data_IF_971860069640
#
_entry.id   IF_971860069640
#
_cell.length_a   1.000
_cell.length_b   1.000
_cell.length_c   1.000
_cell.angle_alpha   90.00
_cell.angle_beta   90.00
_cell.angle_gamma   90.00
#
_symmetry.space_group_name_H-M   'P 1'
#
loop_
_entity.id
_entity.type
_entity.pdbx_description
1 polymer ?
#
# COMPACT_ATOMS: atom_id res chain seq x y z
N UNK A 1 -32.73 23.20 -33.53
CA UNK A 1 -31.69 21.84 -33.69
C UNK A 1 -32.21 20.94 -32.76
N UNK A 2 -32.75 19.94 -33.26
CA UNK A 2 -33.00 19.26 -32.51
C UNK A 2 -32.68 17.99 -32.84
N UNK A 3 -31.75 17.36 -31.50
CA UNK A 3 -30.60 16.16 -31.28
C UNK A 3 -31.73 15.02 -31.16
N UNK A 4 -31.56 14.28 -32.62
CA UNK A 4 -32.10 12.85 -32.57
C UNK A 4 -30.70 11.95 -31.82
N UNK A 5 -31.43 11.43 -30.79
CA UNK A 5 -30.79 10.68 -29.88
C UNK A 5 -31.39 9.22 -30.75
N UNK A 6 -29.94 8.33 -31.19
CA UNK A 6 -29.85 7.42 -31.67
C UNK A 6 -29.81 5.90 -30.96
N UNK A 7 -31.10 5.79 -30.51
CA UNK A 7 -31.37 4.65 -29.45
C UNK A 7 -30.82 3.47 -29.93
N UNK A 8 -29.28 2.98 -29.31
CA UNK A 8 -28.81 1.54 -30.06
C UNK A 8 -29.79 0.49 -29.66
N UNK A 9 -30.03 -0.59 -30.33
CA UNK A 9 -31.07 -1.56 -30.30
C UNK A 9 -30.19 -2.79 -29.07
N UNK A 10 -31.06 -2.86 -28.04
CA UNK A 10 -30.43 -3.68 -26.67
C UNK A 10 -30.14 -5.03 -27.59
N UNK A 11 -29.12 -5.52 -26.74
CA UNK A 11 -28.79 -6.63 -27.02
C UNK A 11 -29.64 -8.50 -27.18
N UNK A 12 -31.27 -7.99 -26.46
CA UNK A 12 -31.93 -8.95 -26.90
C UNK A 12 -32.74 -8.36 -27.49
N UNK A 13 -32.83 -7.74 -28.51
CA UNK A 13 -33.51 -7.14 -29.96
C UNK A 13 -32.67 -7.92 -30.95
N UNK A 14 -31.42 -7.48 -31.06
CA UNK A 14 -29.96 -8.61 -31.47
C UNK A 14 -30.20 -9.64 -31.67
N UNK A 15 -30.45 -10.08 -30.40
CA UNK A 15 -30.44 -12.15 -30.34
C UNK A 15 -31.66 -12.42 -31.18
N UNK A 16 -33.45 -11.55 -31.08
CA UNK A 16 -34.20 -11.38 -31.25
C UNK A 16 -34.23 -11.75 -32.69
N UNK A 17 -33.66 -10.61 -33.66
CA UNK A 17 -33.79 -10.41 -35.45
C UNK A 17 -32.61 -11.53 -35.83
N UNK A 18 -31.59 -11.94 -35.18
CA UNK A 18 -31.10 -13.30 -35.37
C UNK A 18 -31.45 -14.54 -35.81
N UNK A 19 -32.20 -14.51 -34.52
CA UNK A 19 -33.17 -15.89 -34.32
C UNK A 19 -34.18 -16.04 -35.53
N UNK A 20 -35.00 -15.13 -35.88
CA UNK A 20 -35.85 -15.02 -36.73
C UNK A 20 -34.92 -14.83 -38.28
N UNK A 21 -34.20 -14.55 -38.55
CA UNK A 21 -33.21 -14.64 -39.91
C UNK A 21 -32.86 -15.98 -40.03
N UNK A 22 -32.22 -16.39 -39.03
CA UNK A 22 -32.17 -17.94 -38.98
C UNK A 22 -33.45 -18.93 -39.26
N UNK A 23 -34.31 -18.86 -38.57
CA UNK A 23 -35.58 -19.95 -38.95
C UNK A 23 -36.08 -19.22 -40.10
N UNK A 24 -36.22 -17.81 -41.01
CA UNK A 24 -36.40 -17.89 -42.48
C UNK A 24 -35.32 -18.49 -43.10
N UNK A 25 -33.90 -18.47 -43.07
CA UNK A 25 -33.53 -19.02 -43.73
C UNK A 25 -33.00 -20.43 -44.22
N UNK A 26 -33.97 -21.20 -42.52
CA UNK A 26 -33.79 -22.39 -42.66
C UNK A 26 -35.21 -23.29 -43.36
N UNK A 27 -36.32 -22.57 -43.29
CA UNK A 27 -37.51 -22.54 -43.85
C UNK A 27 -37.34 -22.44 -45.65
N UNK A 28 -36.72 -21.26 -45.92
CA UNK A 28 -36.66 -21.02 -47.71
C UNK A 28 -35.56 -22.04 -48.06
N UNK A 29 -34.56 -22.50 -47.13
CA UNK A 29 -33.57 -23.17 -48.10
C UNK A 29 -33.13 -24.49 -47.68
N UNK A 30 -33.83 -25.32 -46.68
CA UNK A 30 -34.00 -26.53 -45.78
C UNK A 30 -32.46 -26.71 -45.51
N UNK A 31 -31.87 -27.88 -45.43
CA UNK A 31 -30.57 -27.96 -44.46
C UNK A 31 -29.58 -27.27 -45.14
N UNK A 32 -29.74 -26.36 -46.19
CA UNK A 32 -28.72 -26.08 -46.53
C UNK A 32 -28.45 -23.69 -45.79
N UNK A 33 -30.23 -24.26 -45.53
CA UNK A 33 -30.21 -22.88 -45.05
C UNK A 33 -29.51 -22.57 -43.55
N UNK A 34 -30.30 -24.09 -42.37
CA UNK A 34 -29.74 -24.13 -41.38
C UNK A 34 -28.14 -24.02 -41.38
N UNK A 35 -27.15 -24.15 -42.41
CA UNK A 35 -25.69 -24.75 -42.29
C UNK A 35 -25.12 -23.16 -42.22
N UNK A 36 -26.04 -22.24 -43.16
CA UNK A 36 -25.78 -20.75 -43.14
C UNK A 36 -26.03 -20.06 -42.46
N UNK A 37 -27.27 -20.08 -41.51
CA UNK A 37 -27.14 -19.53 -40.51
C UNK A 37 -26.36 -19.89 -39.12
N UNK A 38 -26.13 -20.84 -38.97
CA UNK A 38 -25.34 -21.11 -38.04
C UNK A 38 -23.76 -20.65 -38.08
N UNK A 39 -23.55 -20.69 -39.82
CA UNK A 39 -21.95 -19.86 -40.04
C UNK A 39 -22.11 -18.67 -39.69
N UNK A 40 -23.45 -18.13 -39.98
CA UNK A 40 -23.42 -16.72 -39.09
C UNK A 40 -23.64 -16.18 -38.07
N UNK A 41 -24.37 -16.78 -37.34
CA UNK A 41 -24.39 -17.32 -35.97
C UNK A 41 -22.60 -16.90 -35.27
N UNK A 42 -21.97 -18.03 -35.73
CA UNK A 42 -20.35 -18.23 -35.06
C UNK A 42 -19.69 -16.78 -35.57
N UNK A 43 -20.11 -16.65 -36.62
CA UNK A 43 -19.20 -15.21 -37.28
C UNK A 43 -19.32 -13.47 -36.25
N UNK A 44 -20.78 -13.71 -36.00
CA UNK A 44 -21.00 -12.82 -35.29
C UNK A 44 -20.54 -13.36 -34.12
N UNK A 45 -20.62 -14.24 -33.04
CA UNK A 45 -19.95 -14.56 -31.82
C UNK A 45 -18.38 -14.74 -31.77
N UNK A 46 -17.83 -15.00 -32.92
CA UNK A 46 -16.39 -14.68 -33.27
C UNK A 46 -15.74 -13.34 -33.81
N UNK A 47 -16.97 -12.69 -34.13
CA UNK A 47 -16.16 -11.06 -34.55
C UNK A 47 -16.99 -10.09 -33.37
N UNK A 48 -17.65 -10.33 -31.84
CA UNK A 48 -17.67 -9.82 -30.85
C UNK A 48 -16.47 -10.14 -29.85
N UNK A 49 -15.57 -10.81 -30.11
CA UNK A 49 -14.22 -11.04 -29.83
C UNK A 49 -12.93 -10.48 -29.78
N UNK A 50 -13.22 -9.59 -30.67
CA UNK A 50 -11.60 -8.96 -31.34
C UNK A 50 -11.65 -7.44 -31.39
N UNK A 51 -12.63 -6.61 -30.54
CA UNK A 51 -12.74 -5.19 -30.82
C UNK A 51 -13.24 -4.59 -29.36
N UNK A 52 -12.13 -5.14 -28.17
CA UNK A 52 -12.13 -4.39 -27.04
C UNK A 52 -10.78 -4.50 -26.12
N UNK A 53 -9.79 -4.06 -27.44
CA UNK A 53 -8.94 -3.74 -26.55
C UNK A 53 -9.41 -1.94 -26.38
N UNK A 54 -10.16 -2.36 -25.51
CA UNK A 54 -10.41 -0.57 -25.11
C UNK A 54 -9.19 -0.71 -24.03
N UNK A 55 -8.91 0.48 -25.04
CA UNK A 55 -7.88 1.22 -23.84
C UNK A 55 -8.99 1.75 -22.67
N UNK A 56 -8.38 1.01 -21.17
CA UNK A 56 -9.35 1.46 -20.24
C UNK A 56 -8.19 2.65 -20.07
N UNK A 57 -8.97 3.48 -20.30
CA UNK A 57 -8.62 5.06 -19.72
C UNK A 57 -8.73 4.53 -18.39
N UNK A 58 -8.00 4.69 -17.45
CA UNK A 58 -8.18 4.59 -16.22
C UNK A 58 -9.15 5.44 -15.51
N UNK A 59 -10.49 5.00 -15.57
CA UNK A 59 -11.81 5.89 -14.80
C UNK A 59 -10.61 5.62 -13.58
N UNK A 60 -10.47 7.16 -13.21
CA UNK A 60 -9.53 6.95 -11.76
C UNK A 60 -10.74 7.18 -11.06
N UNK A 61 -10.81 6.26 -10.24
CA UNK A 61 -11.73 5.57 -8.85
C UNK A 61 -10.03 6.22 -8.79
N UNK A 62 -10.29 6.90 -7.67
CA UNK A 62 -9.10 7.52 -6.94
C UNK A 62 -8.96 6.56 -6.13
N UNK A 63 -7.93 5.54 -6.18
CA UNK A 63 -7.66 4.19 -5.20
C UNK A 63 -7.27 5.17 -4.02
N UNK A 64 -7.63 4.30 -2.73
CA UNK A 64 -7.46 4.99 -1.59
C UNK A 64 -5.89 4.16 -1.10
N UNK A 65 -4.94 5.14 -0.73
CA UNK A 65 -3.67 4.59 -0.71
C UNK A 65 -3.73 4.25 0.47
N UNK A 66 -3.76 3.38 1.23
CA UNK A 66 -3.24 2.50 1.87
C UNK A 66 -1.39 2.65 2.73
N UNK A 67 -1.13 3.28 3.59
CA UNK A 67 -0.03 2.93 4.39
C UNK A 67 0.67 1.68 4.47
N UNK A 68 1.58 1.33 4.00
CA UNK A 68 2.32 -0.06 4.39
C UNK A 68 3.32 0.00 5.60
N UNK A 69 3.24 -0.92 6.63
CA UNK A 69 4.85 -1.06 7.63
C UNK A 69 5.76 -0.62 6.92
N UNK A 70 6.65 0.36 7.29
CA UNK A 70 7.70 0.71 7.01
C UNK A 70 9.27 0.26 7.33
N UNK A 71 8.97 -1.08 8.67
CA UNK A 71 10.07 -2.24 9.22
C UNK A 71 10.46 -3.26 8.43
N UNK A 72 11.37 -2.50 7.16
CA UNK A 72 12.30 -2.84 6.51
C UNK A 72 12.66 -1.82 5.66
N UNK A 73 13.63 -2.48 4.75
CA UNK A 73 14.18 -1.68 3.70
C UNK A 73 14.56 -2.92 2.19
N UNK A 74 13.84 -2.51 1.07
CA UNK A 74 14.16 -3.27 -0.07
C UNK A 74 14.43 -2.31 -1.24
N UNK A 75 15.07 -2.86 -1.81
CA UNK A 75 16.03 -1.99 -2.99
C UNK A 75 14.85 -2.80 -3.95
N UNK A 76 14.77 -1.99 -4.86
CA UNK A 76 13.89 -2.26 -6.33
C UNK A 76 15.05 -2.86 -7.54
N UNK A 77 14.27 -2.98 -8.49
CA UNK A 77 15.10 -2.87 -9.70
C UNK A 77 14.48 -2.63 -11.23
N UNK A 78 15.33 -2.57 -12.08
CA UNK A 78 15.04 -1.85 -13.45
C UNK A 78 15.02 -0.59 -13.42
N UNK A 79 15.71 0.47 -12.70
CA UNK A 79 15.98 1.75 -12.38
C UNK A 79 16.46 2.44 -12.92
N UNK A 80 17.57 1.56 -14.04
CA UNK A 80 17.75 2.58 -15.02
C UNK A 80 17.11 2.10 -16.12
N UNK A 81 16.36 2.02 -16.29
CA UNK A 81 15.23 2.07 -17.52
C UNK A 81 14.06 3.10 -17.13
N UNK A 82 14.46 3.82 -15.68
CA UNK A 82 13.77 4.68 -15.46
C UNK A 82 14.38 6.22 -14.42
N UNK A 83 15.29 6.50 -15.05
CA UNK A 83 16.39 7.18 -14.14
C UNK A 83 15.55 8.65 -14.47
N UNK A 84 15.14 9.03 -16.50
CA UNK A 84 14.44 10.13 -16.20
C UNK A 84 13.57 10.93 -15.05
N UNK A 85 12.72 9.65 -14.82
CA UNK A 85 11.37 9.66 -14.16
C UNK A 85 11.65 9.81 -12.64
N UNK A 86 13.16 8.97 -11.97
CA UNK A 86 12.86 9.13 -10.96
C UNK A 86 14.12 10.61 -10.57
N UNK A 87 14.86 10.90 -11.37
CA UNK A 87 15.24 12.18 -11.16
C UNK A 87 13.92 13.33 -11.22
N UNK A 88 13.42 13.32 -12.26
CA UNK A 88 12.20 14.26 -11.75
C UNK A 88 11.96 14.40 -10.70
N UNK A 89 11.57 13.40 -9.94
CA UNK A 89 10.75 13.48 -8.78
C UNK A 89 12.05 13.57 -7.35
N UNK A 90 12.68 13.53 -7.79
CA UNK A 90 14.36 13.74 -7.11
C UNK A 90 14.60 15.26 -7.16
N UNK A 91 13.88 16.27 -7.78
CA UNK A 91 14.58 17.67 -8.31
C UNK A 91 13.30 18.38 -8.09
N UNK A 92 11.78 17.36 -7.68
CA UNK A 92 10.55 18.16 -7.03
C UNK A 92 10.60 18.08 -5.37
N UNK A 93 11.27 17.07 -4.84
CA UNK A 93 11.39 16.96 -3.72
C UNK A 93 12.31 17.29 -2.77
N UNK A 94 13.08 17.99 -3.39
CA UNK A 94 14.35 18.97 -2.97
C UNK A 94 14.02 20.10 -1.53
N UNK A 95 13.73 19.40 -0.72
CA UNK A 95 13.52 20.49 0.79
C UNK A 95 14.44 20.01 1.61
N UNK A 96 15.93 20.45 1.75
CA UNK A 96 16.97 21.04 2.39
C UNK A 96 18.11 20.91 1.95
N UNK A 97 18.49 21.71 1.57
CA UNK A 97 20.10 21.75 1.52
C UNK A 97 20.84 21.40 1.96
N UNK A 98 20.74 20.47 3.65
CA UNK A 98 21.81 20.64 4.50
C UNK A 98 21.97 18.64 4.11
N UNK A 99 21.21 17.78 3.83
CA UNK A 99 21.72 16.39 3.23
C UNK A 99 21.23 16.36 1.96
N UNK A 100 22.74 16.37 1.09
CA UNK A 100 23.09 16.25 -0.09
C UNK A 100 22.70 15.32 -1.08
N UNK A 101 22.32 13.77 -0.20
CA UNK A 101 22.58 12.93 -0.63
C UNK A 101 21.26 11.91 -1.15
N UNK A 102 20.61 12.11 -0.70
CA UNK A 102 18.96 11.49 -0.33
C UNK A 102 17.86 12.35 -0.33
N UNK A 103 16.15 11.83 -1.04
CA UNK A 103 15.80 12.94 -1.32
C UNK A 103 14.36 11.43 -0.79
N UNK A 104 14.04 12.37 0.26
CA UNK A 104 12.14 11.25 0.34
C UNK A 104 11.07 11.55 -0.53
N UNK A 105 10.58 10.33 -1.47
CA UNK A 105 9.43 10.17 -1.43
C UNK A 105 8.18 9.16 -1.26
N UNK A 106 6.90 9.05 -1.67
CA UNK A 106 6.11 8.58 -1.01
C UNK A 106 6.32 7.05 -2.67
N UNK A 107 6.27 6.02 -2.53
CA UNK A 107 6.09 4.79 -3.32
C UNK A 107 4.88 4.35 -3.74
N UNK A 108 4.20 3.74 -4.16
CA UNK A 108 3.07 2.80 -4.71
C UNK A 108 3.42 1.83 -5.02
N UNK A 109 2.55 0.49 -4.19
CA UNK A 109 2.83 -0.61 -5.43
C UNK A 109 1.75 -0.95 -5.77
N UNK A 110 2.64 -1.52 -7.14
CA UNK A 110 0.84 -1.58 -8.44
C UNK A 110 1.28 -3.22 -8.59
N UNK A 111 0.57 -4.17 -8.00
CA UNK A 111 0.43 -5.44 -8.74
C UNK A 111 -0.45 -5.83 -10.20
N UNK A 112 0.66 -6.19 -11.11
CA UNK A 112 -0.11 -6.29 -11.93
C UNK A 112 -0.60 -7.65 -12.50
N UNK A 113 -1.86 -7.75 -13.07
CA UNK A 113 -2.54 -9.02 -13.67
C UNK A 113 -2.10 -9.27 -14.61
N UNK A 114 -1.12 -10.40 -14.13
CA UNK A 114 -0.91 -11.66 -14.90
C UNK A 114 0.33 -10.69 -16.53
N UNK A 115 1.18 -10.17 -16.48
CA UNK A 115 2.17 -9.63 -17.40
C UNK A 115 2.47 -11.16 -18.12
N UNK A 116 2.94 -11.02 -19.66
CA UNK A 116 3.57 -11.88 -20.24
C UNK A 116 4.81 -12.60 -20.04
N UNK A 117 5.55 -11.74 -18.52
CA UNK A 117 6.70 -12.50 -18.88
C UNK A 117 6.92 -12.87 -16.91
N UNK A 118 6.02 -12.05 -16.35
CA UNK A 118 6.05 -12.22 -14.78
C UNK A 118 4.88 -11.99 -14.36
N UNK A 119 4.05 -13.12 -13.94
CA UNK A 119 3.11 -13.77 -12.96
C UNK A 119 2.35 -12.57 -11.76
N UNK A 120 3.82 -12.31 -10.67
CA UNK A 120 3.81 -12.10 -10.46
C UNK A 120 4.96 -10.43 -9.46
N UNK A 121 4.65 -9.67 -10.83
CA UNK A 121 5.10 -8.65 -11.09
C UNK A 121 4.44 -7.54 -10.22
N UNK A 122 5.36 -6.62 -9.48
CA UNK A 122 5.02 -5.98 -8.77
C UNK A 122 5.81 -4.55 -8.77
N UNK A 123 4.86 -3.94 -10.14
CA UNK A 123 5.63 -1.99 -10.36
C UNK A 123 5.82 -1.70 -9.03
N UNK A 124 6.69 -0.57 -8.86
CA UNK A 124 7.10 0.61 -7.74
C UNK A 124 6.79 1.85 -8.74
N UNK A 125 5.77 2.50 -7.91
CA UNK A 125 5.53 3.80 -9.01
C UNK A 125 5.94 5.07 -7.89
N UNK A 126 6.65 6.17 -8.10
CA UNK A 126 6.85 7.31 -6.93
C UNK A 126 5.66 8.52 -7.20
N UNK A 127 5.01 8.68 -6.30
CA UNK A 127 4.22 9.87 -6.44
C UNK A 127 4.44 11.26 -6.54
N UNK A 128 4.46 11.86 -7.43
CA UNK A 128 4.92 13.68 -7.44
C UNK A 128 3.57 14.36 -6.58
N UNK A 129 3.74 15.58 -6.79
CA UNK A 129 3.04 16.27 -5.41
C UNK A 129 1.75 16.65 -5.95
N UNK A 130 1.55 16.47 -7.52
CA UNK A 130 0.42 17.19 -8.33
C UNK A 130 -0.54 15.67 -8.11
N UNK A 131 -0.13 14.99 -6.87
CA UNK A 131 -0.64 13.25 -7.02
C UNK A 131 -0.99 12.43 -8.46
N UNK A 132 0.04 12.54 -9.46
CA UNK A 132 -0.09 11.50 -10.01
C UNK A 132 1.64 10.48 -9.72
N UNK A 133 1.46 9.44 -10.34
CA UNK A 133 2.75 8.96 -10.57
C UNK A 133 3.45 8.30 -11.63
N UNK A 134 4.62 8.38 -11.04
CA UNK A 134 5.60 7.54 -12.39
C UNK A 134 6.48 6.62 -12.09
N UNK A 135 6.71 5.48 -12.45
CA UNK A 135 7.15 4.17 -12.49
C UNK A 135 8.88 4.67 -11.82
N UNK A 136 9.25 3.49 -10.95
CA UNK A 136 10.39 3.71 -10.98
C UNK A 136 11.22 2.56 -10.74
N UNK A 137 10.50 1.59 -11.10
CA UNK A 137 11.26 0.31 -11.42
C UNK A 137 10.10 -0.73 -10.56
N UNK A 138 10.80 -2.25 -10.05
CA UNK A 138 9.90 -3.42 -9.94
C UNK A 138 10.58 -3.83 -8.44
N UNK A 139 9.71 -4.17 -7.52
CA UNK A 139 10.31 -5.46 -6.71
C UNK A 139 10.70 -6.74 -7.76
N UNK A 140 12.14 -7.23 -6.91
CA UNK A 140 12.73 -8.36 -7.25
C UNK A 140 11.61 -9.74 -7.15
N UNK A 141 11.60 -10.60 -8.29
CA UNK A 141 10.92 -11.58 -8.46
C UNK A 141 10.48 -12.44 -7.16
N UNK A 142 11.56 -12.31 -6.57
CA UNK A 142 10.93 -13.51 -5.32
C UNK A 142 10.50 -12.65 -3.95
N UNK A 143 10.85 -10.99 -4.07
CA UNK A 143 9.82 -10.16 -3.37
C UNK A 143 8.51 -9.91 -4.09
N UNK A 144 8.75 -9.63 -4.95
CA UNK A 144 7.36 -9.41 -5.63
C UNK A 144 6.24 -11.03 -5.46
N UNK A 145 6.82 -11.36 -5.55
CA UNK A 145 5.93 -13.70 -5.26
C UNK A 145 5.17 -13.32 -3.90
N UNK A 146 5.86 -12.86 -2.72
CA UNK A 146 5.48 -12.79 -1.36
C UNK A 146 4.19 -11.19 -1.61
N UNK A 147 4.71 -10.55 -2.16
CA UNK A 147 3.69 -9.22 -2.13
C UNK A 147 2.31 -9.32 -2.73
N UNK A 148 2.41 -9.74 -4.14
CA UNK A 148 1.58 -9.69 -5.04
C UNK A 148 0.02 -9.96 -4.82
N UNK A 149 -0.31 -11.62 -4.09
CA UNK A 149 -1.67 -11.53 -3.70
C UNK A 149 -2.04 -10.55 -2.42
N UNK A 150 -1.59 -10.45 -1.51
CA UNK A 150 -1.42 -9.24 -0.59
C UNK A 150 -2.07 -7.55 -1.28
N UNK A 151 -0.99 -7.25 -2.64
CA UNK A 151 -1.75 -6.07 -2.97
C UNK A 151 -2.75 -6.71 -4.06
N UNK A 152 -2.98 -7.23 -4.62
CA UNK A 152 -4.30 -7.80 -5.40
C UNK A 152 -5.37 -8.01 -4.74
N UNK A 153 -5.27 -8.58 -3.14
CA UNK A 153 -6.27 -8.59 -2.39
C UNK A 153 -7.09 -6.50 -1.86
N UNK A 154 -5.86 -5.85 -1.65
CA UNK A 154 -5.66 -4.57 -1.74
C UNK A 154 -6.85 -3.56 -2.78
N UNK A 155 -6.49 -3.86 -4.08
CA UNK A 155 -7.00 -3.78 -5.41
C UNK A 155 -8.20 -3.73 -5.26
N UNK A 156 -8.43 -5.40 -5.13
CA UNK A 156 -9.87 -5.55 -4.93
C UNK A 156 -10.83 -4.98 -4.44
N UNK A 157 -10.11 -4.32 -3.20
CA UNK A 157 -10.85 -3.32 -2.03
C UNK A 157 -10.82 -1.71 -2.75
N UNK A 158 -10.57 -1.16 -3.90
CA UNK A 158 -10.01 -0.14 -4.42
C UNK A 158 -9.09 0.41 -3.56
N UNK A 159 -8.25 -0.24 -2.78
CA UNK A 159 -7.14 0.32 -2.16
C UNK A 159 -5.64 0.20 -3.09
N UNK A 160 -4.52 0.76 -2.99
CA UNK A 160 -3.48 0.85 -2.96
C UNK A 160 -1.91 1.13 -2.02
N UNK A 161 -1.24 -0.13 -1.71
CA UNK A 161 -0.31 0.31 -0.98
C UNK A 161 0.37 1.08 -1.37
N UNK A 162 0.98 1.76 -0.26
CA UNK A 162 1.80 3.57 -0.23
C UNK A 162 2.92 2.59 0.86
N UNK A 163 4.17 3.62 0.72
CA UNK A 163 5.51 3.17 1.34
C UNK A 163 5.77 4.08 1.42
N UNK A 164 7.12 4.81 2.38
CA UNK A 164 7.98 5.71 1.82
C UNK A 164 9.23 5.33 1.09
N UNK A 165 9.69 5.92 0.26
CA UNK A 165 10.95 5.94 -0.46
C UNK A 165 12.13 6.86 -0.08
N UNK A 166 13.27 6.16 -0.02
CA UNK A 166 14.71 6.92 -0.16
C UNK A 166 15.02 7.33 -1.88
N UNK A 167 15.12 8.37 -2.17
CA UNK A 167 16.25 8.07 -3.55
C UNK A 167 17.31 8.61 -3.30
N UNK A 168 18.46 7.65 -3.88
CA UNK A 168 19.54 7.90 -3.79
C UNK A 168 20.83 8.06 -4.80
N UNK A 169 21.78 9.09 -4.58
CA UNK A 169 22.18 9.10 -5.31
C UNK A 169 21.85 11.00 -6.27
N UNK A 170 22.94 11.43 -7.88
CA UNK A 170 22.90 12.41 -8.01
C UNK A 170 23.31 12.87 -9.57
N UNK A 171 22.87 13.62 -10.48
CA UNK A 171 23.18 13.60 -11.13
C UNK A 171 23.29 12.31 -12.57
N UNK A 172 23.67 11.28 -12.50
CA UNK A 172 23.85 10.46 -13.48
C UNK A 172 23.69 9.24 -13.33
N UNK A 173 23.37 9.37 -11.83
CA UNK A 173 22.40 7.76 -11.68
C UNK A 173 21.61 8.13 -10.13
N UNK A 174 20.31 7.36 -10.36
CA UNK A 174 19.80 7.29 -9.21
C UNK A 174 19.08 5.99 -8.46
N UNK A 175 19.69 5.49 -7.38
CA UNK A 175 19.10 4.35 -6.77
C UNK A 175 17.79 4.55 -6.25
N UNK A 176 16.54 3.69 -5.72
CA UNK A 176 15.56 3.50 -5.14
C UNK A 176 15.67 2.90 -3.82
N UNK A 177 15.24 3.09 -2.84
CA UNK A 177 14.98 1.87 -1.70
C UNK A 177 13.72 2.43 -0.83
N UNK A 178 12.82 1.20 -1.22
CA UNK A 178 12.01 1.25 0.34
C UNK A 178 11.94 0.67 1.22
N UNK A 179 11.50 2.22 2.14
CA UNK A 179 11.08 1.36 3.25
C UNK A 179 9.43 0.55 3.94
N UNK A 180 9.61 -0.67 3.53
CA UNK A 180 8.94 -1.63 3.36
C UNK A 180 8.74 -2.40 4.09
N UNK A 181 8.03 -3.11 5.22
CA UNK A 181 8.22 -3.94 6.34
C UNK A 181 7.41 -5.41 5.58
N UNK A 182 7.90 -6.42 6.32
CA UNK A 182 7.73 -7.72 5.46
C UNK A 182 6.30 -7.89 5.23
N UNK A 183 5.87 -9.05 4.10
CA UNK A 183 4.62 -8.92 3.38
C UNK A 183 3.64 -9.48 4.48
N UNK A 184 3.74 -10.40 5.04
CA UNK A 184 3.00 -10.89 6.55
C UNK A 184 2.17 -9.36 7.24
N UNK A 185 3.00 -7.85 7.59
CA UNK A 185 2.71 -7.08 8.08
C UNK A 185 1.54 -6.54 7.40
N UNK A 186 1.38 -6.71 6.21
CA UNK A 186 0.36 -6.31 5.12
C UNK A 186 -0.79 -6.60 5.57
N UNK A 187 -1.13 -7.63 6.07
CA UNK A 187 -2.35 -8.43 6.24
C UNK A 187 -2.64 -7.49 7.99
N UNK A 188 -1.63 -7.16 8.45
CA UNK A 188 -2.36 -6.32 9.49
C UNK A 188 -3.49 -5.23 9.70
N UNK A 189 -4.53 -4.91 10.06
CA UNK A 189 -5.23 -3.75 10.14
C UNK A 189 -4.65 -2.58 10.25
N UNK A 190 -4.75 -2.09 9.05
CA UNK A 190 -3.87 -0.41 8.84
C UNK A 190 -4.87 0.84 8.97
N UNK A 191 -6.40 0.55 9.24
CA UNK A 191 -6.83 2.43 9.40
C UNK A 191 -6.82 2.63 10.63
N UNK A 192 -5.64 2.30 11.56
CA UNK A 192 -4.89 3.05 12.52
C UNK A 192 -3.59 3.84 12.42
N UNK A 193 -3.27 4.00 11.00
CA UNK A 193 -1.80 4.27 11.06
C UNK A 193 -2.41 5.85 9.98
N UNK A 194 -3.28 5.90 9.50
CA UNK A 194 -3.30 7.43 9.47
C UNK A 194 -2.52 7.65 7.91
N UNK A 195 -2.39 8.97 7.80
CA UNK A 195 -1.04 9.64 6.69
C UNK A 195 0.18 10.38 7.83
N UNK A 196 -0.08 10.22 8.95
CA UNK A 196 0.81 11.30 9.81
C UNK A 196 2.17 10.46 9.82
N UNK A 197 3.48 11.05 9.55
CA UNK A 197 4.57 10.98 9.71
C UNK A 197 4.90 10.16 10.85
N UNK A 198 5.98 9.51 10.96
CA UNK A 198 6.30 8.18 12.00
C UNK A 198 7.69 8.38 11.97
N UNK A 199 8.16 8.07 13.08
CA UNK A 199 9.58 8.09 13.64
C UNK A 199 10.16 6.52 12.85
N UNK A 200 11.07 6.42 12.21
CA UNK A 200 11.74 4.86 11.19
C UNK A 200 11.51 4.11 12.09
N UNK A 201 11.27 2.90 11.68
CA UNK A 201 10.78 1.70 12.57
C UNK A 201 12.47 0.95 12.04
N UNK A 202 13.40 0.61 13.07
CA UNK A 202 14.33 0.13 12.53
C UNK A 202 15.02 -1.23 13.50
N UNK A 203 14.59 -0.68 14.90
CA UNK A 203 14.74 -1.54 15.78
C UNK A 203 13.51 -1.66 16.51
N UNK A 204 13.46 -3.38 17.63
CA UNK A 204 12.39 -3.55 18.43
C UNK A 204 12.77 -2.51 19.66
N UNK A 205 11.99 -2.28 20.68
CA UNK A 205 11.98 -1.65 21.49
C UNK A 205 10.91 -2.20 22.79
N UNK A 206 11.05 -3.12 23.81
CA UNK A 206 9.78 -3.29 24.55
C UNK A 206 9.48 -2.11 25.40
N UNK A 207 7.96 -2.46 25.58
CA UNK A 207 7.71 -1.47 26.21
C UNK A 207 7.43 -1.84 27.70
N UNK A 208 7.80 -1.24 28.81
CA UNK A 208 7.06 -1.81 30.60
C UNK A 208 5.97 -1.24 31.19
N UNK A 209 5.54 -2.05 31.54
CA UNK A 209 4.14 -2.04 31.94
C UNK A 209 3.01 -2.35 31.85
N UNK A 210 3.15 -3.03 30.97
CA UNK A 210 1.87 -3.48 29.85
C UNK A 210 0.50 -4.38 30.72
N UNK A 211 1.38 -5.61 31.95
CA UNK A 211 0.31 -5.87 32.38
C UNK A 211 -0.85 -5.16 33.28
N UNK A 212 -0.75 -3.96 33.60
CA UNK A 212 -1.59 -3.35 33.91
C UNK A 212 -2.38 -2.47 33.10
N UNK A 213 -2.03 -2.32 31.74
CA UNK A 213 -2.75 -2.11 30.54
C UNK A 213 -3.37 -2.55 29.44
N UNK A 214 -3.26 -4.08 30.15
CA UNK A 214 -3.99 -5.49 29.11
C UNK A 214 -5.58 -4.74 28.68
N UNK A 215 -6.03 -4.40 29.46
CA UNK A 215 -7.48 -4.10 28.78
C UNK A 215 -7.83 -3.11 27.48
N UNK A 216 -6.74 -2.12 27.73
CA UNK A 216 -6.49 -1.18 25.96
C UNK A 216 -5.86 -2.13 25.48
N UNK A 217 -4.67 -3.11 25.67
CA UNK A 217 -4.00 -3.95 24.47
C UNK A 217 -5.12 -4.69 23.82
N UNK A 218 -5.82 -5.59 25.02
CA UNK A 218 -7.42 -6.58 24.29
C UNK A 218 -8.33 -5.50 23.38
N UNK A 219 -8.56 -4.33 23.82
CA UNK A 219 -9.53 -3.68 23.03
C UNK A 219 -8.64 -3.21 21.60
N UNK A 220 -7.56 -2.52 21.33
CA UNK A 220 -6.67 -2.30 20.19
C UNK A 220 -6.55 -3.63 19.31
N UNK A 221 -6.11 -4.66 19.74
CA UNK A 221 -6.15 -6.02 19.38
C UNK A 221 -7.60 -6.88 18.77
N UNK A 222 -8.83 -6.83 19.49
CA UNK A 222 -10.17 -6.97 19.16
C UNK A 222 -9.55 -8.47 18.99
N UNK A 223 -9.17 -9.09 19.43
CA UNK A 223 -8.99 -10.70 19.56
C UNK A 223 -8.39 -11.36 18.37
N UNK A 224 -7.45 -10.26 17.42
CA UNK A 224 -6.73 -11.02 16.66
C UNK A 224 -5.17 -10.56 16.83
N UNK A 225 -4.03 -11.70 16.78
CA UNK A 225 -2.90 -11.47 16.98
C UNK A 225 -1.83 -11.82 16.24
N UNK A 226 -1.18 -11.07 15.07
CA UNK A 226 -0.13 -10.36 15.68
C UNK A 226 -1.41 -9.44 15.43
N UNK A 227 -0.85 -7.97 15.76
CA UNK A 227 -0.86 -6.28 15.29
C UNK A 227 -0.19 -5.60 15.20
N UNK A 228 -0.61 -4.79 13.71
CA UNK A 228 0.90 -3.17 14.07
C UNK A 228 -0.25 -2.66 13.93
N UNK A 229 0.15 -1.30 14.81
CA UNK A 229 -0.49 -0.30 15.09
C UNK A 229 0.44 1.09 14.87
N UNK A 230 -0.33 2.20 15.52
CA UNK A 230 0.93 3.27 15.87
C UNK A 230 0.50 3.61 17.14
N UNK A 231 1.62 3.68 17.88
CA UNK A 231 1.65 4.28 19.17
C UNK A 231 2.28 5.73 18.80
N UNK A 232 1.92 6.55 20.33
CA UNK A 232 2.16 8.01 19.99
C UNK A 232 3.33 7.57 21.68
N UNK A 233 4.69 8.57 21.55
CA UNK A 233 5.35 8.57 22.27
C UNK A 233 5.32 10.46 22.93
N UNK A 234 5.23 10.30 24.37
CA UNK A 234 4.80 11.64 25.38
C UNK A 234 5.58 11.24 26.17
N UNK A 235 6.60 12.91 26.96
CA UNK A 235 7.19 12.68 27.43
C UNK A 235 6.42 12.63 29.29
N UNK A 236 6.89 11.58 29.87
CA UNK A 236 6.92 11.33 31.22
C UNK A 236 7.89 11.36 32.30
N UNK A 237 7.32 10.55 33.29
CA UNK A 237 8.53 10.29 34.79
C UNK A 237 8.63 8.96 34.87
N UNK A 238 9.21 8.26 34.92
CA UNK A 238 9.32 7.50 35.61
C UNK A 238 8.38 7.03 37.07
N UNK A 239 7.88 6.14 37.16
CA UNK A 239 6.73 6.09 38.33
C UNK A 239 7.19 5.09 39.32
N UNK A 240 8.35 3.98 39.06
CA UNK A 240 8.23 3.25 40.19
C UNK A 240 9.99 2.72 39.70
N UNK A 241 10.84 1.88 40.45
CA UNK A 241 11.74 1.49 40.49
C UNK A 241 13.18 2.43 40.83
N UNK A 242 14.35 2.39 40.53
CA UNK A 242 15.48 2.59 40.97
C UNK A 242 15.85 4.02 40.32
N UNK A 243 15.15 4.45 38.93
CA UNK A 243 14.69 5.84 39.00
C UNK A 243 13.86 6.38 38.73
N UNK A 244 13.17 6.15 39.87
CA UNK A 244 12.02 7.12 40.21
C UNK A 244 11.76 8.34 40.24
N UNK A 245 11.27 9.40 39.21
CA UNK A 245 11.57 10.59 39.02
C UNK A 245 12.30 11.48 37.47
N UNK A 246 13.08 10.56 37.26
CA UNK A 246 13.87 10.52 36.14
C UNK A 246 13.05 10.69 35.01
N UNK A 247 13.61 11.68 33.80
CA UNK A 247 12.54 11.43 32.69
C UNK A 247 13.02 10.33 31.79
N UNK A 248 11.51 9.93 30.87
CA UNK A 248 11.40 8.80 29.97
C UNK A 248 10.47 9.04 28.78
N UNK A 249 9.84 8.20 28.05
CA UNK A 249 8.74 8.44 27.10
C UNK A 249 7.44 7.32 27.59
N UNK A 250 6.42 7.84 28.22
CA UNK A 250 5.42 6.85 27.80
C UNK A 250 4.48 6.44 26.73
N UNK A 251 4.11 5.41 26.73
CA UNK A 251 3.94 4.64 25.18
C UNK A 251 2.14 5.30 25.01
N UNK A 252 1.62 5.71 24.13
CA UNK A 252 0.30 5.94 24.18
C UNK A 252 -0.50 4.77 22.63
N UNK A 253 -1.74 3.92 22.91
CA UNK A 253 -2.65 3.57 22.12
C UNK A 253 -3.67 4.12 22.11
N UNK A 254 -4.51 4.94 20.96
CA UNK A 254 -5.91 5.93 20.98
C UNK A 254 -5.87 6.97 22.05
N UNK A 255 -4.45 7.33 22.19
CA UNK A 255 -4.63 8.59 23.69
C UNK A 255 -4.51 8.00 24.79
N UNK A 256 -4.70 6.84 24.83
CA UNK A 256 -4.62 6.34 26.94
C UNK A 256 -2.68 5.43 26.50
N UNK A 257 -2.71 5.81 27.63
CA UNK A 257 -1.06 5.28 28.29
C UNK A 257 -1.28 3.22 28.12
N UNK A 258 0.29 2.82 27.94
CA UNK A 258 0.14 1.42 27.47
C UNK A 258 1.07 0.59 28.54
N UNK A 259 1.93 1.74 29.26
CA UNK A 259 3.00 1.80 29.50
C UNK A 259 4.06 2.57 28.79
N UNK A 260 5.02 2.43 29.75
CA UNK A 260 6.50 3.72 29.43
C UNK A 260 8.08 2.91 29.13
N UNK A 261 8.91 3.42 28.47
CA UNK A 261 10.38 2.78 28.37
C UNK A 261 10.87 2.91 29.49
N UNK A 262 12.24 2.18 29.27
CA UNK A 262 13.22 1.85 30.46
C UNK A 262 13.51 3.42 30.52
N UNK A 263 14.42 3.48 31.67
CA UNK A 263 15.34 4.65 31.82
C UNK A 263 16.29 5.00 30.91
N UNK A 264 16.79 3.73 30.60
CA UNK A 264 18.17 4.03 29.34
C UNK A 264 17.79 3.99 27.82
N UNK A 265 16.54 3.65 27.84
CA UNK A 265 15.71 3.89 26.38
C UNK A 265 15.26 5.33 26.05
N UNK A 266 14.41 5.63 27.57
CA UNK A 266 14.24 6.95 27.68
C UNK A 266 14.97 8.36 26.93
N UNK A 267 16.29 8.19 27.45
CA UNK A 267 17.35 9.27 27.05
C UNK A 267 18.34 9.05 26.21
N UNK A 268 17.65 7.59 25.60
CA UNK A 268 18.28 7.26 24.01
C UNK A 268 17.62 8.32 23.00
N UNK A 269 15.97 8.38 23.68
CA UNK A 269 15.08 8.59 22.24
C UNK A 269 14.20 10.06 22.37
N UNK A 270 14.39 10.40 23.63
CA UNK A 270 13.97 11.52 24.27
C UNK A 270 14.06 12.87 23.51
N UNK A 271 15.39 13.39 22.56
CA UNK A 271 15.87 14.29 21.92
C UNK A 271 14.88 14.40 20.75
N UNK A 272 15.60 13.19 20.44
CA UNK A 272 14.85 12.49 18.73
C UNK A 272 13.22 12.60 18.83
N UNK A 273 12.65 12.56 19.84
CA UNK A 273 11.28 12.35 19.60
C UNK A 273 10.71 13.93 19.84
N UNK A 274 11.75 14.51 20.92
CA UNK A 274 11.32 16.18 20.68
C UNK A 274 11.41 16.69 19.72
N UNK A 275 12.63 16.77 18.52
CA UNK A 275 12.78 17.01 17.92
C UNK A 275 11.85 16.95 16.73
N UNK A 276 11.13 15.05 16.47
CA UNK A 276 10.26 14.98 15.72
C UNK A 276 9.52 15.67 15.82
N UNK A 277 8.32 16.09 16.90
CA UNK A 277 7.50 16.30 17.56
C UNK A 277 7.12 17.84 17.41
N UNK A 278 8.52 18.56 16.96
CA UNK A 278 8.93 20.08 16.78
C UNK A 278 8.48 20.15 15.56
N UNK A 279 8.46 18.85 14.13
CA UNK A 279 8.88 19.00 13.23
C UNK A 279 7.31 18.31 12.76
N UNK A 280 6.76 17.36 13.39
CA UNK A 280 5.37 17.18 13.19
C UNK A 280 3.94 17.09 13.87
N UNK A 281 4.30 17.84 14.98
CA UNK A 281 3.34 18.27 16.08
C UNK A 281 2.96 17.02 17.19
N UNK A 282 3.19 15.46 16.61
CA UNK A 282 3.51 14.38 17.21
C UNK A 282 4.38 13.65 16.87
N UNK A 283 4.97 12.80 18.42
CA UNK A 283 6.05 11.25 18.17
C UNK A 283 5.34 10.53 17.87
N UNK A 284 4.80 10.31 16.93
CA UNK A 284 4.42 8.72 16.44
C UNK A 284 5.54 7.90 15.91
N UNK A 285 5.01 6.14 16.50
CA UNK A 285 6.18 5.25 15.83
C UNK A 285 5.16 4.04 15.49
N UNK A 286 5.82 3.03 14.83
CA UNK A 286 5.37 2.16 14.51
C UNK A 286 5.38 1.01 15.75
N UNK A 287 4.43 -0.16 16.28
CA UNK A 287 4.56 -1.11 17.17
C UNK A 287 4.02 -1.88 17.15
N UNK A 288 3.83 -3.23 17.30
CA UNK A 288 3.80 -4.52 16.98
C UNK A 288 3.20 -5.30 18.62
N UNK A 289 1.93 -5.56 18.40
CA UNK A 289 1.30 -6.35 19.49
C UNK A 289 1.07 -7.80 19.47
N UNK A 290 1.84 -7.96 20.14
CA UNK A 290 1.93 -10.63 20.53
C UNK A 290 0.68 -10.68 21.65
N UNK A 291 0.46 -12.17 21.49
CA UNK A 291 0.29 -12.56 22.74
C UNK A 291 1.49 -13.32 23.02
N UNK A 292 1.65 -13.09 24.07
CA UNK A 292 2.88 -14.52 24.38
C UNK A 292 2.36 -15.04 25.55
N UNK A 293 1.13 -16.05 25.52
CA UNK A 293 0.48 -16.59 26.23
C UNK A 293 -0.04 -16.31 27.56
N UNK A 294 0.90 -17.13 28.81
CA UNK A 294 0.72 -16.07 30.21
C UNK A 294 1.25 -15.17 30.54
N UNK A 295 2.53 -14.48 29.69
CA UNK A 295 2.21 -13.18 29.81
C UNK A 295 1.57 -11.86 29.66
N UNK A 296 0.58 -12.35 28.84
CA UNK A 296 -0.51 -11.43 28.06
C UNK A 296 -0.20 -11.02 26.85
N UNK A 297 -0.83 -9.82 26.39
CA UNK A 297 -0.23 -9.05 25.17
C UNK A 297 0.98 -8.29 25.43
N UNK A 298 1.67 -8.10 24.82
CA UNK A 298 3.36 -7.66 24.70
C UNK A 298 3.44 -6.46 23.67
N UNK A 299 3.73 -5.56 23.60
CA UNK A 299 3.69 -4.05 22.67
C UNK A 299 5.05 -3.81 22.52
N UNK A 300 5.90 -3.91 21.42
CA UNK A 300 6.95 -3.71 20.91
C UNK A 300 6.71 -2.09 20.20
N UNK A 301 7.45 -1.80 20.81
CA UNK A 301 7.70 -0.43 19.59
C UNK A 301 8.70 -0.40 18.47
N UNK A 302 8.80 0.19 17.29
CA UNK A 302 9.77 0.18 16.16
C UNK A 302 10.46 1.53 16.40
N UNK A 303 11.67 1.50 16.76
CA UNK A 303 12.58 3.04 16.33
C UNK A 303 13.70 2.98 15.78
N UNK A 304 13.98 4.04 15.65
CA UNK A 304 15.26 4.51 15.07
C UNK A 304 16.59 3.75 16.02
N UNK A 305 17.44 3.30 14.93
CA UNK A 305 18.83 3.09 15.67
C UNK A 305 19.59 4.40 16.47
#
# INVERSE_FOLDING_TARGET
MTMQQRTEPSPAAVLIAVAVLALVLTVAFGPLGFVLGLALFALMFIGTKNNTADQIVPARTRSRLRRLSTAGRIAIVGEAHHQDAIAEVAGLSASDPRDDRSVLATAVLVPESAGRHDHAAVRVDLLRGDGTAVTAGYLRSEQAADYQSLLLDLAERGEVGSCPARIIGSGQRYGVHLYLGAPRLLLLDYEALGTAPTLPAEHQVAVMGEPAHQYVLHRVVNGRTPVHVIAELRDCRIVKGSHTGEHTLEVLLEGECIGQLTYAMGLRYCDMTQEWRVRTGRALCEAVITNEGTRGLQANLLLPK
#
